data_IF_413002320900
#
_entry.id   IF_413002320900
#
_cell.length_a   1.000
_cell.length_b   1.000
_cell.length_c   1.000
_cell.angle_alpha   90.00
_cell.angle_beta   90.00
_cell.angle_gamma   90.00
#
_symmetry.space_group_name_H-M   'P 1'
#
loop_
_entity.id
_entity.type
_entity.pdbx_description
1 polymer ?
#
# COMPACT_ATOMS: atom_id res chain seq x y z
N UNK A 1 -2.35 28.27 -4.97
CA UNK A 1 -3.02 26.72 -5.55
C UNK A 1 -1.65 25.83 -4.86
N UNK A 2 -1.95 24.98 -4.44
CA UNK A 2 -0.72 23.98 -3.52
C UNK A 2 -1.38 22.60 -4.66
N UNK A 3 -0.55 22.60 -5.56
CA UNK A 3 -0.26 21.22 -6.89
C UNK A 3 -0.07 20.15 -5.65
N UNK A 4 -0.84 19.27 -6.10
CA UNK A 4 -0.86 17.22 -5.12
C UNK A 4 0.57 16.82 -6.39
N UNK A 5 1.03 16.68 -5.82
CA UNK A 5 1.57 15.44 -6.36
C UNK A 5 2.03 14.11 -6.03
N UNK A 6 1.82 13.29 -7.16
CA UNK A 6 1.97 11.89 -6.97
C UNK A 6 3.16 11.01 -7.87
N UNK A 7 3.68 9.85 -6.91
CA UNK A 7 4.91 9.41 -7.29
C UNK A 7 4.32 7.57 -7.38
N UNK A 8 5.19 7.15 -8.51
CA UNK A 8 4.23 5.62 -7.98
C UNK A 8 5.40 4.77 -7.90
N UNK A 9 5.04 3.72 -7.42
CA UNK A 9 6.32 2.50 -7.17
C UNK A 9 5.17 1.10 -7.35
N UNK A 10 6.39 0.10 -8.26
CA UNK A 10 5.77 -1.28 -8.62
C UNK A 10 6.27 -2.04 -7.76
N UNK A 11 5.36 -2.97 -7.03
CA UNK A 11 5.35 -3.69 -6.31
C UNK A 11 4.37 -5.12 -6.41
N UNK A 12 4.29 -5.33 -4.79
CA UNK A 12 3.63 -6.77 -4.58
C UNK A 12 2.46 -5.61 -3.13
N UNK A 13 0.99 -7.09 -3.49
CA UNK A 13 0.03 -7.00 -1.95
C UNK A 13 0.66 -8.37 -1.79
N UNK A 14 1.08 -8.37 -0.23
CA UNK A 14 1.54 -9.32 0.45
C UNK A 14 0.17 -10.22 1.38
N UNK A 15 0.40 -11.47 1.62
CA UNK A 15 -0.64 -12.40 2.52
C UNK A 15 -1.82 -12.82 1.99
N UNK A 16 -1.87 -12.32 0.27
CA UNK A 16 -3.12 -13.27 -0.11
C UNK A 16 -3.36 -15.00 -0.10
N UNK A 17 -2.19 -15.62 0.39
CA UNK A 17 -2.63 -16.90 0.81
C UNK A 17 -3.55 -16.83 2.22
N UNK A 18 -3.62 -15.94 2.56
CA UNK A 18 -4.51 -15.78 3.78
C UNK A 18 -5.87 -15.54 3.50
N UNK A 19 -6.14 -14.37 2.44
CA UNK A 19 -6.81 -13.72 2.28
C UNK A 19 -7.43 -14.12 0.93
N UNK A 20 -6.90 -15.00 0.24
CA UNK A 20 -7.56 -15.62 -0.94
C UNK A 20 -8.80 -15.86 -0.60
N UNK A 21 -9.72 -16.71 0.16
CA UNK A 21 -11.55 -16.71 0.75
C UNK A 21 -12.24 -15.37 0.52
N UNK A 22 -11.21 -14.77 0.85
CA UNK A 22 -12.16 -13.43 0.81
C UNK A 22 -12.35 -12.41 -0.45
N UNK A 23 -11.00 -12.18 -1.30
CA UNK A 23 -10.89 -11.48 -2.36
C UNK A 23 -9.77 -12.56 -3.11
N UNK A 24 -10.63 -12.18 -4.50
CA UNK A 24 -9.39 -12.76 -5.76
C UNK A 24 -9.23 -11.53 -6.49
N UNK A 25 -7.97 -11.50 -7.15
CA UNK A 25 -7.88 -10.25 -7.57
C UNK A 25 -7.93 -9.73 -9.27
N UNK A 26 -8.37 -8.81 -9.28
CA UNK A 26 -9.02 -8.47 -10.39
C UNK A 26 -8.27 -6.95 -11.01
N UNK A 27 -7.66 -7.36 -12.52
CA UNK A 27 -6.74 -6.24 -12.93
C UNK A 27 -7.26 -4.76 -13.05
N UNK A 28 -6.69 -4.12 -12.53
CA UNK A 28 -6.86 -2.57 -12.59
C UNK A 28 -7.87 -1.84 -11.39
N UNK A 29 -8.12 -3.28 -10.44
CA UNK A 29 -8.78 -3.00 -9.39
C UNK A 29 -7.85 -2.06 -8.65
N UNK A 30 -8.45 -1.38 -7.62
CA UNK A 30 -7.64 -0.06 -6.93
C UNK A 30 -8.11 -0.03 -4.99
N UNK A 31 -7.22 0.04 -4.18
CA UNK A 31 -7.57 0.32 -3.45
C UNK A 31 -6.86 1.32 -2.66
N UNK A 32 -7.84 1.54 -1.14
CA UNK A 32 -6.84 2.15 -0.41
C UNK A 32 -6.24 1.79 0.68
N UNK A 33 -5.10 2.52 1.37
CA UNK A 33 -3.95 1.84 2.10
C UNK A 33 -4.14 2.34 3.70
N UNK A 34 -4.12 1.29 4.94
CA UNK A 34 -4.36 2.20 5.94
C UNK A 34 -3.44 1.75 6.73
N UNK A 35 -3.01 2.47 7.52
CA UNK A 35 -1.79 2.27 9.02
C UNK A 35 -2.14 1.51 10.01
N UNK A 36 -1.77 0.35 10.46
CA UNK A 36 -2.52 -0.49 11.70
C UNK A 36 -1.67 -0.23 12.27
N UNK A 37 -2.03 0.98 13.79
CA UNK A 37 -1.06 1.29 14.72
C UNK A 37 -1.04 0.37 15.82
N UNK A 38 -2.17 -0.72 15.50
CA UNK A 38 -2.38 -1.94 16.90
C UNK A 38 -1.63 -3.35 16.58
N UNK A 39 -0.75 -3.05 15.36
CA UNK A 39 -0.48 -4.09 14.76
C UNK A 39 1.34 -5.57 16.00
N UNK A 40 0.88 -6.19 16.44
CA UNK A 40 1.35 -6.53 17.76
C UNK A 40 2.99 -7.13 17.42
N UNK A 41 3.13 -7.51 15.75
CA UNK A 41 3.99 -8.20 14.95
C UNK A 41 5.03 -7.00 14.07
N UNK A 42 4.63 -5.99 13.92
CA UNK A 42 5.16 -5.08 13.30
C UNK A 42 4.24 -3.48 13.18
N UNK A 43 5.05 -2.81 14.31
CA UNK A 43 4.51 -1.69 14.69
C UNK A 43 4.13 -0.14 13.13
N UNK A 44 4.64 -0.61 11.99
CA UNK A 44 4.82 -0.08 10.76
C UNK A 44 3.60 -0.91 9.53
N UNK A 45 2.89 -1.71 10.29
CA UNK A 45 2.05 -2.22 9.28
C UNK A 45 1.32 -1.57 8.19
N UNK A 46 0.88 -1.75 7.33
CA UNK A 46 0.28 -1.65 6.46
C UNK A 46 -0.54 -1.95 5.70
N UNK A 47 -2.04 -2.04 5.78
CA UNK A 47 -3.05 -3.26 4.87
C UNK A 47 -3.98 -2.19 3.82
N UNK A 48 -3.71 -3.37 2.74
CA UNK A 48 -4.35 -3.11 1.77
C UNK A 48 -6.02 -3.17 2.47
N UNK A 49 -7.15 -2.29 1.90
CA UNK A 49 -8.17 -2.26 2.38
C UNK A 49 -9.35 -2.53 1.23
N UNK A 50 -10.45 -3.70 1.50
CA UNK A 50 -11.47 -3.48 0.44
C UNK A 50 -13.27 -3.31 1.20
N UNK A 51 -13.70 -2.34 1.24
CA UNK A 51 -15.23 -2.24 1.99
C UNK A 51 -14.82 -2.37 3.86
N UNK A 52 -13.62 -1.95 4.26
CA UNK A 52 -13.84 -1.57 5.49
C UNK A 52 -12.60 -3.21 6.22
N UNK A 53 -12.51 -4.48 5.28
CA UNK A 53 -11.77 -5.64 5.12
C UNK A 53 -10.43 -5.49 5.01
N UNK A 54 -9.23 -6.16 5.84
CA UNK A 54 -8.22 -6.32 5.21
C UNK A 54 -8.24 -7.48 4.21
N UNK A 55 -7.37 -7.00 2.67
CA UNK A 55 -7.32 -8.26 1.68
C UNK A 55 -6.02 -8.37 1.78
N UNK A 56 -4.81 -7.93 2.12
CA UNK A 56 -3.69 -7.80 2.05
C UNK A 56 -3.34 -6.90 2.75
N UNK A 57 -1.29 -7.09 2.58
CA UNK A 57 -0.61 -6.43 2.87
C UNK A 57 0.32 -5.92 2.44
N UNK A 58 1.39 -4.26 2.72
CA UNK A 58 2.14 -4.05 2.00
C UNK A 58 3.55 -4.15 2.13
N UNK A 59 4.64 -4.85 1.27
CA UNK A 59 5.57 -5.53 1.42
C UNK A 59 6.65 -4.88 2.87
N UNK A 60 6.90 -5.38 3.52
CA UNK A 60 7.92 -5.13 4.75
C UNK A 60 9.07 -3.93 4.29
N UNK A 61 9.72 -3.68 2.97
CA UNK A 61 10.42 -3.06 2.78
C UNK A 61 9.94 -1.54 2.31
N UNK A 62 8.72 -1.58 2.12
CA UNK A 62 7.79 -0.54 2.07
C UNK A 62 7.47 0.19 3.27
N UNK A 63 7.34 -0.56 4.33
CA UNK A 63 6.36 -0.21 4.97
C UNK A 63 6.89 1.19 6.45
N UNK A 64 7.73 1.46 6.79
CA UNK A 64 8.41 2.47 7.78
C UNK A 64 8.50 3.58 6.90
N UNK A 65 8.51 3.71 5.83
CA UNK A 65 8.32 5.05 4.94
C UNK A 65 6.92 5.08 5.01
N UNK A 66 6.15 4.42 4.08
CA UNK A 66 4.72 4.18 3.41
C UNK A 66 3.88 4.69 5.08
N UNK A 67 4.40 3.87 6.34
CA UNK A 67 3.59 3.98 7.24
C UNK A 67 3.55 5.72 7.84
N UNK A 68 4.55 6.59 7.92
CA UNK A 68 4.83 7.57 7.98
C UNK A 68 4.43 8.75 6.91
N UNK A 69 4.43 8.49 6.06
CA UNK A 69 3.64 8.73 4.84
C UNK A 69 2.11 9.13 4.78
N UNK A 70 1.36 8.07 5.09
CA UNK A 70 0.05 7.82 5.95
C UNK A 70 0.00 8.79 6.81
N UNK A 71 0.57 8.97 7.96
CA UNK A 71 0.86 9.41 9.20
C UNK A 71 0.95 10.78 9.02
N UNK A 72 1.68 11.20 7.88
CA UNK A 72 2.01 13.04 7.67
C UNK A 72 1.81 13.69 6.89
N UNK A 73 2.05 13.09 5.92
CA UNK A 73 2.06 13.38 4.60
C UNK A 73 0.96 12.93 3.43
N UNK A 74 0.04 11.99 3.75
CA UNK A 74 -1.16 12.12 2.52
C UNK A 74 -1.37 10.77 2.36
N UNK A 75 -2.01 10.13 1.27
CA UNK A 75 -2.41 8.91 1.31
C UNK A 75 -1.76 7.93 -0.06
N UNK A 76 -1.90 6.47 0.33
CA UNK A 76 -1.54 5.85 -0.95
C UNK A 76 -2.37 5.03 -1.22
N UNK A 77 -2.69 4.78 -2.37
CA UNK A 77 -3.49 3.70 -3.49
C UNK A 77 -2.97 2.89 -4.17
N UNK A 78 -3.69 1.17 -3.85
CA UNK A 78 -2.95 0.55 -4.55
C UNK A 78 -3.52 -0.31 -5.69
N UNK A 79 -3.12 -0.15 -7.30
CA UNK A 79 -3.66 -0.46 -8.20
C UNK A 79 -3.76 -2.07 -8.72
N UNK A 80 -3.92 -2.78 -8.86
CA UNK A 80 -3.49 -4.28 -9.24
C UNK A 80 -3.00 -3.85 -10.74
N UNK A 81 -1.91 -4.75 -10.82
CA UNK A 81 -1.93 -4.92 -12.36
C UNK A 81 -1.50 -6.21 -13.11
N UNK A 82 -1.64 -7.16 -12.22
CA UNK A 82 -1.80 -8.73 -12.58
C UNK A 82 -2.27 -9.47 -11.99
N UNK A 83 -2.24 -10.46 -12.60
CA UNK A 83 -2.59 -12.36 -11.30
C UNK A 83 -1.92 -12.03 -10.52
N UNK A 84 -2.22 -12.89 -9.59
CA UNK A 84 -1.67 -13.73 -8.18
C UNK A 84 -0.69 -14.54 -8.61
N UNK A 85 0.47 -14.49 -8.47
CA UNK A 85 1.94 -15.24 -8.71
C UNK A 85 2.45 -16.28 -7.64
N UNK A 86 2.91 -16.88 -7.93
CA UNK A 86 4.22 -17.45 -6.44
C UNK A 86 5.41 -16.27 -5.98
N UNK A 87 5.61 -16.22 -5.21
CA UNK A 87 6.85 -15.34 -4.33
C UNK A 87 6.96 -15.78 -3.35
N UNK A 88 6.81 -15.11 -2.20
CA UNK A 88 7.33 -15.17 -0.79
C UNK A 88 5.92 -15.75 -0.20
N UNK A 89 5.21 -16.89 -0.78
CA UNK A 89 4.06 -16.66 -0.67
C UNK A 89 3.29 -16.55 -1.80
N UNK A 90 2.18 -16.11 -1.81
CA UNK A 90 1.00 -15.75 -2.61
C UNK A 90 1.37 -14.08 -2.69
N UNK A 91 2.12 -13.80 -3.81
CA UNK A 91 2.06 -12.35 -4.11
C UNK A 91 0.77 -11.54 -5.12
N UNK A 92 0.24 -10.38 -5.50
CA UNK A 92 -0.42 -9.76 -6.43
C UNK A 92 0.31 -8.79 -7.08
N UNK A 93 0.46 -8.55 -8.16
CA UNK A 93 1.75 -7.66 -8.46
C UNK A 93 0.18 -6.21 -8.33
N UNK A 94 1.20 -5.02 -8.00
CA UNK A 94 0.36 -3.73 -7.94
C UNK A 94 1.58 -2.80 -8.34
N UNK A 95 0.60 -1.54 -8.25
CA UNK A 95 1.20 -0.49 -8.56
C UNK A 95 0.61 0.88 -7.16
N UNK A 96 1.45 0.93 -5.88
CA UNK A 96 1.58 1.84 -5.05
C UNK A 96 1.66 3.22 -5.59
N UNK A 97 0.82 3.88 -5.61
CA UNK A 97 0.29 5.68 -5.83
C UNK A 97 0.83 6.56 -4.38
N UNK A 98 1.70 7.15 -4.32
CA UNK A 98 1.12 7.92 -3.40
C UNK A 98 1.03 8.99 -3.30
N UNK A 99 0.01 10.04 -2.84
CA UNK A 99 -0.31 10.83 -3.28
C UNK A 99 -0.47 12.49 -2.02
N UNK A 100 -0.17 13.42 -2.27
CA UNK A 100 0.37 14.43 -1.36
C UNK A 100 0.93 15.51 -1.91
N UNK A 101 0.69 16.87 -0.65
CA UNK A 101 0.96 17.81 -0.88
C UNK A 101 2.45 18.59 -1.34
N UNK A 102 2.71 19.25 -2.47
CA UNK A 102 3.51 18.81 -2.60
C UNK A 102 5.00 20.00 -1.89
N UNK A 103 4.33 20.63 -0.55
CA UNK A 103 5.07 20.96 0.12
C UNK A 103 5.80 19.82 1.22
N UNK A 104 4.82 18.80 1.88
CA UNK A 104 5.33 17.56 2.11
C UNK A 104 6.10 16.81 1.76
N UNK A 105 5.59 16.42 0.67
CA UNK A 105 6.60 15.48 -0.28
C UNK A 105 7.81 15.62 -0.31
N UNK A 106 7.98 17.38 -0.69
CA UNK A 106 9.35 17.30 -0.92
C UNK A 106 10.80 17.22 0.40
N UNK A 107 9.75 17.28 1.80
CA UNK A 107 10.69 16.76 2.71
C UNK A 107 10.80 15.28 2.77
N UNK A 108 9.97 14.50 2.08
CA UNK A 108 10.67 12.88 2.22
C UNK A 108 11.24 12.54 1.18
N UNK A 109 11.30 13.49 0.41
CA UNK A 109 11.92 13.11 -0.84
C UNK A 109 13.86 13.43 -0.46
N UNK A 110 13.73 14.97 0.22
CA UNK A 110 15.11 14.83 0.62
C UNK A 110 15.86 14.73 1.69
N UNK A 111 15.17 13.87 2.56
CA UNK A 111 15.58 13.43 3.83
C UNK A 111 16.12 11.91 3.66
#
# INVERSE_FOLDING_TARGET
>A
MAGLLAFTVNSVVRGHHIYKSIWTPFLGEEFVLEAEDGNEHDQHAVAVMKDATVVGHMPRYLLPVSWFFIKRVGSITCKITGPRKHGVGLEVPCDYTYKGSRRKLKKVLDS
#
